data_IF_855126000234
#
_entry.id   IF_855126000234
#
_cell.length_a   1.000
_cell.length_b   1.000
_cell.length_c   1.000
_cell.angle_alpha   90.00
_cell.angle_beta   90.00
_cell.angle_gamma   90.00
#
_symmetry.space_group_name_H-M   'P 1'
#
loop_
_entity.id
_entity.type
_entity.pdbx_description
1 polymer ?
#
# COMPACT_ATOMS: atom_id res chain seq x y z
N UNK A 1 -10.52 15.94 11.54
CA UNK A 1 -11.44 14.68 10.69
C UNK A 1 -12.98 15.93 10.84
N UNK A 2 -13.65 15.56 9.08
CA UNK A 2 -14.41 16.54 8.99
C UNK A 2 -15.11 15.77 8.75
N UNK A 3 -16.82 16.20 9.00
CA UNK A 3 -17.85 15.66 8.98
C UNK A 3 -18.20 15.36 7.44
N UNK A 4 -18.68 14.04 7.21
CA UNK A 4 -19.29 13.14 6.20
C UNK A 4 -20.42 12.35 5.97
N UNK A 5 -21.15 12.64 7.33
CA UNK A 5 -22.31 11.82 7.03
C UNK A 5 -23.51 12.10 6.54
N UNK A 6 -23.52 13.09 5.96
CA UNK A 6 -24.95 13.51 4.66
C UNK A 6 -23.79 13.36 3.37
N UNK A 7 -22.93 12.87 3.23
CA UNK A 7 -22.51 12.59 1.84
C UNK A 7 -22.60 11.01 1.42
N UNK A 8 -23.43 11.08 0.08
CA UNK A 8 -24.08 9.56 -0.55
C UNK A 8 -22.78 8.82 -0.62
N UNK A 9 -23.22 7.40 -0.27
CA UNK A 9 -22.40 6.24 -0.16
C UNK A 9 -22.28 5.61 -1.99
N UNK A 10 -20.98 5.91 -2.21
CA UNK A 10 -20.85 5.64 -3.60
C UNK A 10 -19.78 4.53 -3.36
N UNK A 11 -19.87 3.79 -4.97
CA UNK A 11 -18.36 3.16 -4.80
C UNK A 11 -17.45 4.21 -5.32
N UNK A 12 -15.98 3.61 -4.23
CA UNK A 12 -14.70 4.72 -4.73
C UNK A 12 -13.39 3.54 -4.85
N UNK A 13 -12.98 4.16 -5.55
CA UNK A 13 -11.57 3.57 -6.49
C UNK A 13 -10.38 4.83 -6.22
N UNK A 14 -9.50 3.90 -6.12
CA UNK A 14 -7.71 5.30 -5.51
C UNK A 14 -7.06 4.32 -6.27
N UNK A 15 -5.89 4.92 -7.42
CA UNK A 15 -4.55 4.39 -7.58
C UNK A 15 -3.64 5.29 -6.90
N UNK A 16 -2.21 4.63 -6.98
CA UNK A 16 -1.36 5.37 -6.56
C UNK A 16 0.12 4.51 -6.77
N UNK A 17 0.78 5.18 -7.35
CA UNK A 17 2.28 4.67 -7.71
C UNK A 17 3.45 5.49 -6.71
N UNK A 18 4.36 4.68 -6.65
CA UNK A 18 6.24 5.30 -6.15
C UNK A 18 7.32 4.34 -7.10
N UNK A 19 8.06 4.94 -6.67
CA UNK A 19 9.52 4.41 -7.23
C UNK A 19 10.96 4.03 -6.07
N UNK A 20 10.91 3.08 -6.50
CA UNK A 20 12.55 2.68 -5.07
C UNK A 20 13.69 2.85 -6.05
N UNK A 21 14.33 4.19 -6.27
CA UNK A 21 15.24 4.19 -6.88
C UNK A 21 17.41 2.89 -6.37
N UNK A 22 17.25 2.15 -6.83
CA UNK A 22 18.67 1.31 -6.30
C UNK A 22 20.04 0.96 -7.37
N UNK A 23 20.81 0.51 -6.63
CA UNK A 23 21.85 0.15 -7.69
C UNK A 23 21.70 -1.37 -8.36
N UNK A 24 21.77 -1.28 -10.09
CA UNK A 24 21.68 -2.66 -10.33
C UNK A 24 21.80 -3.45 -9.55
N UNK A 25 23.11 -3.89 -8.54
CA UNK A 25 23.06 -5.20 -7.77
C UNK A 25 22.12 -5.54 -6.92
N UNK A 26 21.38 -4.48 -6.43
CA UNK A 26 20.33 -4.35 -5.62
C UNK A 26 19.32 -5.15 -6.59
N UNK A 27 18.82 -4.47 -7.40
CA UNK A 27 17.39 -4.81 -8.31
C UNK A 27 17.77 -6.41 -8.68
N UNK A 28 18.93 -6.90 -9.00
CA UNK A 28 18.93 -8.38 -9.52
C UNK A 28 19.07 -8.87 -8.07
N UNK A 29 19.28 -8.86 -6.91
CA UNK A 29 19.03 -9.43 -5.85
C UNK A 29 17.76 -9.56 -5.42
N UNK A 30 16.86 -7.93 -5.41
CA UNK A 30 15.56 -8.33 -5.19
C UNK A 30 14.61 -9.24 -6.25
N UNK A 31 15.04 -9.67 -7.58
CA UNK A 31 14.51 -10.25 -8.20
C UNK A 31 15.15 -12.00 -8.60
N UNK A 32 15.90 -11.87 -8.06
CA UNK A 32 16.85 -13.59 -7.79
C UNK A 32 16.13 -14.32 -6.53
N UNK A 33 16.14 -13.14 -5.46
CA UNK A 33 16.03 -13.96 -4.03
C UNK A 33 17.15 -12.86 -3.10
N UNK A 34 16.56 -12.33 -1.84
CA UNK A 34 17.70 -11.59 -1.28
C UNK A 34 18.09 -12.53 0.32
N UNK A 35 19.23 -12.51 1.15
CA UNK A 35 19.23 -12.76 2.12
C UNK A 35 18.11 -13.56 3.37
N UNK A 36 17.19 -12.03 3.21
CA UNK A 36 15.98 -12.01 4.13
C UNK A 36 14.82 -12.52 3.07
N UNK A 37 14.59 -13.53 2.26
CA UNK A 37 13.84 -13.99 1.40
C UNK A 37 13.57 -13.28 0.20
N UNK A 38 12.27 -13.18 -0.35
CA UNK A 38 11.48 -12.74 -1.19
C UNK A 38 11.26 -11.30 -1.04
N UNK A 39 11.51 -10.52 -1.31
CA UNK A 39 11.54 -8.61 -1.11
C UNK A 39 9.98 -8.32 -1.41
N UNK A 40 9.65 -8.60 -2.75
CA UNK A 40 8.70 -8.31 -3.25
C UNK A 40 7.31 -9.16 -3.04
N UNK A 41 7.41 -10.38 -2.00
CA UNK A 41 5.95 -10.86 -1.33
C UNK A 41 5.96 -10.11 -0.33
N UNK A 42 7.28 -10.12 0.57
CA UNK A 42 7.25 -8.99 2.14
C UNK A 42 6.50 -7.85 1.89
N UNK A 43 6.61 -6.96 1.05
CA UNK A 43 6.62 -5.85 0.31
C UNK A 43 4.76 -5.83 0.17
N UNK A 44 4.54 -6.61 -0.74
CA UNK A 44 2.90 -6.83 -1.06
C UNK A 44 1.95 -6.65 0.25
N UNK A 45 2.46 -7.77 0.85
CA UNK A 45 1.53 -8.10 2.60
C UNK A 45 1.51 -6.59 3.12
N UNK A 46 3.21 -6.12 3.27
CA UNK A 46 2.89 -4.72 4.07
C UNK A 46 2.77 -3.91 3.89
N UNK A 47 2.61 -3.48 2.29
CA UNK A 47 1.54 -2.52 1.37
C UNK A 47 -0.19 -2.72 1.76
N UNK A 48 -0.66 -3.44 1.94
CA UNK A 48 -1.59 -4.19 2.19
C UNK A 48 -2.04 -4.20 3.76
N UNK A 49 -1.30 -4.28 4.53
CA UNK A 49 -1.27 -3.92 5.48
C UNK A 49 -1.43 -2.71 5.72
N UNK A 50 -0.65 -1.38 5.54
CA UNK A 50 -0.44 -0.49 5.76
C UNK A 50 -1.72 0.34 5.30
N UNK A 51 -2.50 0.22 3.94
CA UNK A 51 -3.46 0.75 3.50
C UNK A 51 -4.85 0.43 4.82
N UNK A 52 -5.12 -0.90 5.44
CA UNK A 52 -6.02 -1.18 6.00
C UNK A 52 -5.45 -0.33 7.90
N UNK A 53 -4.53 0.30 8.14
CA UNK A 53 -3.91 1.00 9.02
C UNK A 53 -3.76 2.35 8.69
N UNK A 54 -4.14 2.92 7.61
CA UNK A 54 -4.23 4.60 6.97
C UNK A 54 -4.63 5.20 8.28
N UNK A 55 -5.77 5.07 8.64
CA UNK A 55 -6.13 6.31 10.04
C UNK A 55 -5.78 5.92 10.94
N UNK A 56 -4.54 4.77 11.80
CA UNK A 56 -4.29 4.80 12.64
C UNK A 56 -2.95 5.83 12.30
N UNK A 57 -1.99 5.97 11.19
CA UNK A 57 -1.19 6.51 10.64
C UNK A 57 -1.00 8.00 10.23
N UNK A 58 -2.50 8.48 9.49
CA UNK A 58 -2.65 9.48 9.36
C UNK A 58 -3.60 10.42 10.55
N UNK A 59 -3.29 11.24 11.39
CA UNK A 59 -4.17 11.79 12.15
C UNK A 59 -5.91 12.61 11.81
N UNK A 60 -5.99 12.61 10.91
CA UNK A 60 -7.49 13.31 10.02
C UNK A 60 -8.06 12.50 9.14
N UNK A 61 -7.59 11.14 8.70
CA UNK A 61 -8.47 10.35 8.26
C UNK A 61 -9.56 9.16 8.87
N UNK A 62 -10.59 9.43 8.27
CA UNK A 62 -12.07 8.83 8.75
C UNK A 62 -10.88 7.28 8.54
N UNK A 63 -11.91 6.21 9.52
CA UNK A 63 -11.39 4.35 9.42
C UNK A 63 -12.57 4.22 8.02
N UNK A 64 -11.95 3.42 7.30
CA UNK A 64 -12.80 3.20 5.91
C UNK A 64 -12.96 1.85 6.02
N UNK A 65 -14.27 0.97 5.91
CA UNK A 65 -14.13 -0.67 5.45
C UNK A 65 -13.85 -0.69 4.34
N UNK A 66 -12.74 -0.94 4.40
CA UNK A 66 -11.98 -1.40 2.44
C UNK A 66 -12.33 -2.55 2.25
N UNK A 67 -12.71 -2.73 0.80
CA UNK A 67 -13.28 -3.73 0.19
C UNK A 67 -12.37 -4.56 -0.40
N UNK A 68 -11.38 -4.35 -1.28
CA UNK A 68 -10.20 -4.57 -1.96
C UNK A 68 -8.64 -3.70 -1.37
N UNK A 69 -7.90 -4.42 -1.68
CA UNK A 69 -6.92 -3.55 -1.82
C UNK A 69 -5.37 -4.27 -2.76
N UNK A 70 -4.80 -3.62 -3.56
CA UNK A 70 -3.98 -4.68 -4.20
C UNK A 70 -2.80 -3.63 -4.18
N UNK A 71 -1.58 -4.69 -4.37
CA UNK A 71 -0.28 -3.67 -4.50
C UNK A 71 0.64 -4.35 -5.52
N UNK A 72 0.69 -4.26 -6.72
CA UNK A 72 2.03 -4.65 -8.03
C UNK A 72 3.00 -3.75 -7.91
N UNK A 73 3.99 -4.58 -8.74
CA UNK A 73 5.19 -4.02 -8.95
C UNK A 73 5.43 -4.41 -10.52
N UNK A 74 6.27 -3.70 -10.81
CA UNK A 74 7.02 -4.06 -12.43
C UNK A 74 8.30 -4.22 -12.68
#
# INVERSE_FOLDING_TARGET
MVDVGDKPATSREALAECMVRMAPATLRAVREGTPKGDALQVARIAGIMAAKRTSELIPLCHPLPLTKVDVDFE
#
